data_IF_021347430771
#
_entry.id   IF_021347430771
#
_cell.length_a   1.000
_cell.length_b   1.000
_cell.length_c   1.000
_cell.angle_alpha   90.00
_cell.angle_beta   90.00
_cell.angle_gamma   90.00
#
_symmetry.space_group_name_H-M   'P 1'
#
loop_
_entity.id
_entity.type
_entity.pdbx_description
1 polymer ?
#
# COMPACT_ATOMS: atom_id res chain seq x y z
N UNK A 1 49.90 8.64 47.02
CA UNK A 1 51.01 10.05 46.68
C UNK A 1 51.67 10.14 45.25
N UNK A 2 51.61 11.26 44.27
CA UNK A 2 52.68 11.97 43.49
C UNK A 2 53.24 10.70 42.69
N UNK A 3 53.87 11.52 41.40
CA UNK A 3 53.31 12.51 41.22
C UNK A 3 53.60 12.48 39.19
N UNK A 4 53.19 13.34 38.98
CA UNK A 4 52.90 13.90 37.24
C UNK A 4 54.19 14.44 37.02
N UNK A 5 54.72 14.52 35.38
CA UNK A 5 54.97 15.46 34.90
C UNK A 5 55.25 14.22 33.30
N UNK A 6 55.19 15.14 32.36
CA UNK A 6 54.67 15.96 31.53
C UNK A 6 55.77 16.94 30.20
N UNK A 7 55.06 17.07 28.74
CA UNK A 7 55.57 17.71 28.03
C UNK A 7 57.11 17.67 27.73
N UNK A 8 57.52 17.64 26.65
CA UNK A 8 57.05 18.64 25.36
C UNK A 8 57.40 18.56 24.00
N UNK A 9 56.60 18.57 23.08
CA UNK A 9 56.36 18.73 21.75
C UNK A 9 58.07 18.95 20.64
N UNK A 10 57.50 18.50 19.57
CA UNK A 10 58.18 19.17 18.20
C UNK A 10 59.71 19.03 17.90
N UNK A 11 59.48 18.39 16.87
CA UNK A 11 60.00 18.70 15.06
C UNK A 11 60.68 18.39 14.61
N UNK A 12 59.91 18.14 13.24
CA UNK A 12 60.70 17.85 11.95
C UNK A 12 61.75 17.05 11.68
N UNK A 13 62.26 16.02 10.51
CA UNK A 13 61.34 15.90 9.73
C UNK A 13 62.57 16.06 8.11
N UNK A 14 62.92 14.64 7.32
CA UNK A 14 63.70 15.32 6.29
C UNK A 14 63.40 13.53 5.83
N UNK A 15 62.83 13.64 4.28
CA UNK A 15 62.48 12.26 3.32
C UNK A 15 63.06 12.61 2.53
N UNK A 16 63.93 11.55 1.33
CA UNK A 16 64.35 12.03 0.47
C UNK A 16 63.98 12.26 -1.18
N UNK A 17 64.40 13.12 -1.54
CA UNK A 17 63.87 13.34 -3.03
C UNK A 17 64.37 12.64 -4.11
N UNK A 18 63.99 11.54 -4.92
CA UNK A 18 64.36 11.02 -6.28
C UNK A 18 64.07 11.31 -7.26
N UNK A 19 64.62 11.86 -8.46
CA UNK A 19 64.82 12.50 -9.68
C UNK A 19 63.79 11.98 -10.64
N UNK A 20 63.29 12.60 -11.83
CA UNK A 20 62.49 11.80 -12.79
C UNK A 20 62.72 10.53 -13.40
N UNK A 21 62.12 9.92 -13.82
CA UNK A 21 62.23 8.87 -15.02
C UNK A 21 62.05 9.57 -16.23
N UNK A 22 62.73 9.84 -17.43
CA UNK A 22 62.51 10.25 -18.77
C UNK A 22 61.37 9.00 -19.08
N UNK A 23 60.10 9.87 -20.11
CA UNK A 23 59.41 9.31 -20.90
C UNK A 23 59.91 8.65 -22.20
N UNK A 24 59.54 7.13 -22.53
CA UNK A 24 60.04 7.46 -24.09
C UNK A 24 58.71 7.73 -24.79
N UNK A 25 58.96 8.37 -25.60
CA UNK A 25 57.43 9.24 -26.51
C UNK A 25 56.72 8.14 -27.80
N UNK A 26 56.13 6.95 -26.82
CA UNK A 26 54.68 6.17 -27.15
C UNK A 26 53.55 7.00 -27.68
N UNK A 27 53.38 7.34 -28.36
CA UNK A 27 51.68 7.80 -28.66
C UNK A 27 50.80 6.41 -27.90
N UNK A 28 50.20 6.69 -26.73
CA UNK A 28 49.51 6.38 -26.35
C UNK A 28 47.90 5.82 -27.07
N UNK A 29 47.68 4.58 -26.83
CA UNK A 29 47.16 3.89 -28.06
C UNK A 29 45.88 3.82 -27.19
N UNK A 30 44.90 4.58 -28.07
CA UNK A 30 43.56 5.54 -27.61
C UNK A 30 42.55 3.95 -27.69
N UNK A 31 42.43 2.88 -26.64
CA UNK A 31 41.87 1.48 -26.38
C UNK A 31 40.35 2.67 -26.17
N UNK A 32 39.67 2.81 -26.86
CA UNK A 32 38.02 3.03 -26.85
C UNK A 32 37.55 1.76 -25.84
N UNK A 33 37.36 2.54 -24.25
CA UNK A 33 36.74 1.51 -23.00
C UNK A 33 35.48 0.77 -23.73
N UNK A 34 35.92 -0.65 -23.66
CA UNK A 34 34.83 -0.99 -24.50
C UNK A 34 33.97 -1.07 -22.65
N UNK A 35 32.31 -0.65 -23.13
CA UNK A 35 31.54 -0.39 -22.86
C UNK A 35 30.85 -1.39 -22.29
N UNK A 36 31.89 -2.26 -21.29
CA UNK A 36 30.61 -3.31 -20.21
C UNK A 36 29.50 -2.31 -20.06
N UNK A 37 28.08 -2.45 -20.74
CA UNK A 37 27.34 -2.38 -20.20
C UNK A 37 26.96 -2.66 -19.01
N UNK A 38 26.94 -1.73 -18.33
CA UNK A 38 26.48 -0.94 -16.61
C UNK A 38 25.21 -1.58 -17.16
N UNK A 39 25.00 -3.17 -16.73
CA UNK A 39 23.61 -3.62 -16.37
C UNK A 39 23.31 -3.29 -14.90
N UNK A 40 22.91 -2.25 -14.89
CA UNK A 40 22.25 -0.72 -13.92
C UNK A 40 21.63 -1.85 -13.17
N UNK A 41 21.83 -2.66 -12.43
CA UNK A 41 21.11 -3.63 -11.63
C UNK A 41 19.24 -3.68 -12.22
N UNK A 42 19.00 -3.91 -13.38
CA UNK A 42 17.79 -3.94 -13.61
C UNK A 42 17.03 -5.06 -13.16
N UNK A 43 16.35 -4.67 -11.64
CA UNK A 43 16.29 -5.16 -10.35
C UNK A 43 15.86 -6.47 -10.87
N UNK A 44 17.09 -7.47 -10.44
CA UNK A 44 16.84 -8.87 -11.07
C UNK A 44 15.49 -9.70 -10.82
N UNK A 45 15.14 -10.35 -11.53
CA UNK A 45 13.87 -10.68 -12.16
C UNK A 45 13.47 -11.13 -10.39
N UNK A 46 12.14 -10.36 -9.95
CA UNK A 46 11.65 -11.07 -9.00
C UNK A 46 11.83 -12.46 -8.96
N UNK A 47 12.32 -13.34 -8.54
CA UNK A 47 12.29 -15.21 -8.17
C UNK A 47 11.05 -14.90 -7.92
N UNK A 48 9.64 -15.43 -8.39
CA UNK A 48 8.61 -15.56 -8.10
C UNK A 48 8.45 -16.29 -6.89
N UNK A 49 9.13 -15.70 -5.62
CA UNK A 49 9.11 -17.01 -4.49
C UNK A 49 7.58 -17.41 -5.14
N UNK A 50 7.12 -19.03 -4.85
CA UNK A 50 6.41 -18.76 -4.76
C UNK A 50 5.29 -19.28 -4.00
N UNK A 51 4.19 -18.60 -4.32
CA UNK A 51 3.71 -17.74 -3.27
C UNK A 51 2.79 -18.97 -2.09
N UNK A 52 3.62 -18.96 -0.84
CA UNK A 52 2.72 -20.42 -0.24
C UNK A 52 1.62 -20.35 0.58
N UNK A 53 1.04 -19.35 0.87
CA UNK A 53 -0.08 -19.50 1.34
C UNK A 53 -1.16 -19.46 0.34
N UNK A 54 -2.70 -19.46 0.56
CA UNK A 54 -3.49 -19.07 -0.66
C UNK A 54 -3.66 -17.09 -0.18
N UNK A 55 -4.38 -16.76 -1.33
CA UNK A 55 -4.52 -15.48 -1.57
C UNK A 55 -5.87 -14.80 -2.27
N UNK A 56 -5.65 -14.01 -2.16
CA UNK A 56 -7.57 -13.45 -2.76
C UNK A 56 -7.76 -13.08 -4.10
N UNK A 57 -8.67 -12.75 -4.79
CA UNK A 57 -9.71 -12.52 -6.21
C UNK A 57 -8.37 -11.33 -6.56
N UNK A 58 -8.25 -10.85 -5.24
CA UNK A 58 -7.03 -9.30 -6.38
C UNK A 58 -5.52 -9.88 -6.27
N UNK A 59 -5.42 -8.87 -7.32
CA UNK A 59 -3.38 -8.94 -7.53
C UNK A 59 -2.91 -8.69 -5.97
N UNK A 60 -1.78 -9.00 -5.81
CA UNK A 60 -0.61 -8.66 -5.21
C UNK A 60 0.29 -7.57 -5.79
N UNK A 61 -0.12 -7.16 -7.02
CA UNK A 61 0.78 -6.70 -7.58
C UNK A 61 -0.08 -5.14 -8.08
N UNK A 62 0.52 -4.42 -7.28
CA UNK A 62 -0.18 -2.67 -7.03
C UNK A 62 0.08 -2.12 -7.92
N UNK A 63 -0.61 -1.61 -8.40
CA UNK A 63 -0.25 -0.15 -9.41
C UNK A 63 0.25 1.11 -8.28
N UNK A 64 1.52 1.25 -7.40
CA UNK A 64 1.48 2.43 -6.56
C UNK A 64 1.69 3.73 -7.14
N UNK A 65 0.72 4.80 -6.52
CA UNK A 65 1.01 6.15 -7.29
C UNK A 65 1.29 6.93 -5.88
N UNK A 66 1.92 8.09 -5.55
CA UNK A 66 2.34 8.88 -4.38
C UNK A 66 1.13 10.01 -5.11
N UNK A 67 0.44 10.85 -4.35
CA UNK A 67 -0.10 12.34 -4.62
C UNK A 67 0.85 13.57 -4.11
N UNK A 68 1.14 14.25 -4.77
CA UNK A 68 1.68 15.45 -4.51
C UNK A 68 1.03 16.64 -4.54
N UNK A 69 0.67 17.96 -3.95
CA UNK A 69 -0.15 18.47 -3.39
C UNK A 69 0.53 19.92 -4.97
N UNK A 70 -0.59 20.65 -5.61
CA UNK A 70 -0.40 21.19 -6.80
C UNK A 70 -0.83 22.49 -6.84
N UNK A 71 -2.08 22.58 -6.16
CA UNK A 71 -2.49 23.74 -5.43
C UNK A 71 -3.67 23.32 -4.13
N UNK A 72 -4.40 24.64 -3.70
CA UNK A 72 -5.08 24.58 -2.81
C UNK A 72 -4.47 24.74 -1.53
N UNK A 73 -5.40 24.76 -0.17
CA UNK A 73 -5.01 25.18 1.32
C UNK A 73 -4.71 24.00 1.93
N UNK A 74 -5.01 22.77 1.51
CA UNK A 74 -4.67 20.71 2.34
C UNK A 74 -3.35 20.81 2.05
N UNK A 75 -2.43 20.72 2.47
CA UNK A 75 -1.46 20.51 2.41
C UNK A 75 -0.81 18.86 2.43
N UNK A 76 -1.42 17.97 3.04
CA UNK A 76 -1.89 16.99 3.24
C UNK A 76 -2.95 16.07 3.34
N UNK A 77 -3.06 14.97 2.77
CA UNK A 77 -4.46 13.97 2.84
C UNK A 77 -4.41 13.25 4.24
N UNK A 78 -5.34 12.86 4.73
CA UNK A 78 -5.56 11.19 5.39
C UNK A 78 -6.29 10.30 4.99
N UNK A 79 -6.00 9.30 5.40
CA UNK A 79 -7.28 7.67 5.51
C UNK A 79 -9.32 8.53 5.28
N UNK A 80 -9.74 9.77 6.03
CA UNK A 80 -10.38 9.84 5.74
C UNK A 80 -10.93 10.55 4.30
N UNK A 81 -10.05 10.96 3.72
CA UNK A 81 -9.57 11.94 2.32
C UNK A 81 -9.90 10.10 1.63
N UNK A 82 -9.71 9.11 1.64
CA UNK A 82 -9.04 8.30 0.54
C UNK A 82 -10.31 7.51 0.02
N UNK A 83 -11.31 7.72 0.52
CA UNK A 83 -12.31 7.49 -0.43
C UNK A 83 -12.92 8.01 -1.68
N UNK A 84 -13.04 9.41 -0.68
CA UNK A 84 -13.16 10.91 -2.04
C UNK A 84 -12.10 10.84 -2.96
N UNK A 85 -10.67 10.71 -2.76
CA UNK A 85 -9.56 10.16 -4.01
C UNK A 85 -10.04 8.84 -4.62
N UNK A 86 -10.28 7.65 -3.85
CA UNK A 86 -10.28 6.95 -4.91
C UNK A 86 -12.04 7.15 -5.74
N UNK A 87 -12.90 7.35 -5.40
CA UNK A 87 -14.24 8.28 -6.40
C UNK A 87 -13.16 8.84 -7.40
N UNK A 88 -12.74 10.37 -6.92
CA UNK A 88 -11.95 11.17 -8.36
C UNK A 88 -11.18 10.58 -9.17
N UNK A 89 -10.28 9.63 -8.74
CA UNK A 89 -9.54 8.55 -9.27
C UNK A 89 -9.98 7.61 -10.26
N UNK A 90 -11.54 7.03 -10.09
CA UNK A 90 -12.33 6.27 -10.84
C UNK A 90 -12.82 7.24 -11.92
N UNK A 91 -13.45 8.34 -11.43
CA UNK A 91 -14.33 9.36 -12.57
C UNK A 91 -12.97 9.83 -13.34
N UNK A 92 -11.90 10.28 -13.30
CA UNK A 92 -10.52 10.77 -14.37
C UNK A 92 -10.21 9.44 -14.90
N UNK A 93 -10.23 8.31 -14.51
CA UNK A 93 -10.00 6.86 -15.39
C UNK A 93 -11.01 6.63 -16.82
N UNK A 94 -12.26 6.80 -16.21
CA UNK A 94 -13.75 6.51 -16.86
C UNK A 94 -13.85 7.63 -17.98
N UNK A 95 -13.08 8.83 -17.66
CA UNK A 95 -12.69 9.82 -19.16
C UNK A 95 -12.07 9.32 -19.97
N UNK A 96 -11.73 8.25 -19.73
CA UNK A 96 -10.15 7.61 -20.87
C UNK A 96 -10.96 6.52 -21.63
N UNK A 97 -12.03 6.00 -21.00
CA UNK A 97 -11.96 4.52 -21.45
C UNK A 97 -13.49 4.27 -22.38
N UNK A 98 -13.85 5.49 -22.56
CA UNK A 98 -15.15 5.47 -23.64
C UNK A 98 -15.03 4.43 -24.39
N UNK A 99 -14.09 4.97 -25.57
CA UNK A 99 -13.83 4.03 -26.68
C UNK A 99 -12.97 2.89 -26.42
N UNK A 100 -12.94 2.16 -25.24
CA UNK A 100 -11.84 0.97 -25.00
C UNK A 100 -13.21 -0.04 -25.09
N UNK A 101 -12.59 -1.02 -25.14
CA UNK A 101 -13.08 -2.63 -25.38
C UNK A 101 -13.98 -2.72 -23.53
N UNK A 102 -15.50 -3.60 -24.07
CA UNK A 102 -16.38 -3.66 -23.19
C UNK A 102 -15.65 -4.25 -21.70
N UNK A 103 -14.71 -5.26 -22.29
CA UNK A 103 -14.88 -6.32 -20.95
C UNK A 103 -13.77 -4.82 -20.40
N UNK A 104 -12.38 -4.41 -21.21
CA UNK A 104 -12.03 -3.14 -20.40
C UNK A 104 -12.71 -2.31 -19.39
N UNK A 105 -13.93 -1.57 -20.20
CA UNK A 105 -14.79 -1.08 -19.24
C UNK A 105 -15.60 -1.07 -18.00
N UNK A 106 -15.58 -2.81 -18.23
CA UNK A 106 -16.52 -3.26 -17.26
C UNK A 106 -15.24 -3.40 -15.99
N UNK A 107 -13.90 -3.51 -16.51
CA UNK A 107 -12.69 -3.78 -15.41
C UNK A 107 -12.31 -2.65 -14.87
N UNK A 108 -12.64 -1.49 -15.41
CA UNK A 108 -12.21 0.10 -14.86
C UNK A 108 -13.65 0.72 -14.19
N UNK A 109 -14.10 0.45 -14.77
CA UNK A 109 -15.97 0.64 -14.05
C UNK A 109 -16.13 -0.46 -13.81
N UNK A 110 -16.56 -0.89 -12.65
CA UNK A 110 -17.42 -2.16 -12.61
C UNK A 110 -19.05 -2.22 -12.46
N UNK A 111 -19.50 -1.84 -13.88
CA UNK A 111 -20.84 -1.97 -13.46
C UNK A 111 -20.61 -2.25 -15.39
N UNK A 112 -21.56 -2.76 -15.76
CA UNK A 112 -22.42 -3.76 -16.78
C UNK A 112 -22.92 -2.56 -17.67
N UNK A 113 -22.99 -2.63 -18.88
CA UNK A 113 -23.79 -1.83 -19.95
C UNK A 113 -24.64 -0.70 -19.90
N UNK A 114 -25.69 -1.62 -18.72
CA UNK A 114 -27.00 -0.93 -18.29
C UNK A 114 -26.66 -0.15 -16.86
N UNK A 115 -25.64 0.13 -16.55
CA UNK A 115 -25.11 0.68 -15.27
C UNK A 115 -25.07 -0.05 -14.08
N UNK A 116 -25.95 -1.36 -13.98
CA UNK A 116 -25.85 -2.30 -12.88
C UNK A 116 -24.89 -2.22 -12.48
N UNK A 117 -24.49 -2.34 -11.07
CA UNK A 117 -22.82 -2.60 -10.39
C UNK A 117 -22.61 -4.50 -10.55
N UNK A 118 -21.48 -4.71 -11.20
CA UNK A 118 -20.64 -5.70 -11.38
C UNK A 118 -20.87 -6.13 -10.00
N UNK A 119 -20.94 -8.07 -10.00
CA UNK A 119 -20.52 -9.13 -8.94
C UNK A 119 -19.49 -9.50 -9.02
N UNK A 120 -18.59 -9.10 -9.89
CA UNK A 120 -17.35 -9.85 -10.78
C UNK A 120 -16.44 -8.71 -9.90
N UNK A 121 -14.79 -8.82 -9.63
CA UNK A 121 -13.57 -8.49 -9.55
C UNK A 121 -13.24 -7.36 -10.32
N UNK A 122 -13.07 -6.53 -9.99
CA UNK A 122 -12.96 -5.22 -10.67
C UNK A 122 -11.83 -4.38 -10.07
N UNK A 123 -11.52 -3.44 -10.77
CA UNK A 123 -10.25 -2.31 -10.30
C UNK A 123 -10.93 -1.72 -8.97
N UNK A 124 -10.04 -2.04 -7.89
CA UNK A 124 -10.12 -1.40 -6.64
C UNK A 124 -9.05 -0.57 -6.35
N UNK A 125 -8.96 0.29 -5.04
CA UNK A 125 -8.32 1.20 -4.79
C UNK A 125 -8.01 1.12 -3.22
N UNK A 126 -6.64 1.07 -3.20
CA UNK A 126 -6.07 1.07 -1.69
C UNK A 126 -5.14 2.06 -1.08
N UNK A 127 -6.17 2.68 -0.07
CA UNK A 127 -5.14 3.67 0.25
C UNK A 127 -3.79 3.08 1.46
N UNK A 128 -2.44 3.85 0.59
CA UNK A 128 -1.26 3.30 1.23
C UNK A 128 -0.85 4.83 2.14
N UNK A 129 -1.21 4.52 3.49
CA UNK A 129 -1.75 5.29 4.70
C UNK A 129 -0.57 4.92 5.75
N UNK A 130 0.04 6.36 6.48
CA UNK A 130 1.29 5.90 7.27
C UNK A 130 0.60 5.70 8.70
N UNK A 131 0.50 4.13 8.96
CA UNK A 131 -0.13 3.29 9.91
C UNK A 131 0.92 2.13 10.51
N UNK A 132 0.63 1.71 11.59
CA UNK A 132 1.20 0.19 11.88
C UNK A 132 2.16 0.66 12.29
N UNK A 133 3.13 1.81 13.31
CA UNK A 133 4.28 1.92 13.59
C UNK A 133 3.85 3.21 14.66
N UNK A 134 4.78 3.40 15.62
CA UNK A 134 4.95 4.02 16.97
C UNK A 134 4.59 5.85 16.69
N UNK A 135 4.90 6.10 15.68
CA UNK A 135 4.87 7.35 14.76
C UNK A 135 3.81 7.23 13.79
N UNK A 136 3.21 6.15 14.02
CA UNK A 136 1.73 6.80 12.65
C UNK A 136 0.78 7.56 12.73
N UNK A 137 0.50 8.33 11.90
CA UNK A 137 -0.64 9.46 12.11
C UNK A 137 -2.08 9.39 11.10
N UNK A 138 -1.58 8.36 10.13
CA UNK A 138 -2.88 8.17 9.62
C UNK A 138 -2.63 9.03 7.89
N UNK A 139 -1.92 9.77 7.82
CA UNK A 139 -1.41 10.42 6.79
C UNK A 139 -1.12 9.68 5.58
N UNK A 140 -1.98 9.97 4.31
CA UNK A 140 -2.04 9.16 2.71
C UNK A 140 -0.89 9.49 2.00
N UNK A 141 0.12 8.42 2.39
CA UNK A 141 1.80 8.45 1.21
C UNK A 141 1.23 8.64 0.02
N UNK A 142 0.09 7.72 -0.48
CA UNK A 142 -0.46 7.27 -1.97
C UNK A 142 -1.50 6.86 -2.09
N UNK A 143 -2.04 5.70 -3.25
CA UNK A 143 -2.59 4.84 -3.41
C UNK A 143 -2.25 3.94 -4.24
N UNK A 144 -2.21 2.37 -3.84
CA UNK A 144 -1.91 0.90 -4.79
C UNK A 144 -3.63 1.38 -5.39
N UNK A 145 -3.75 1.13 -6.71
CA UNK A 145 -4.59 0.53 -7.63
C UNK A 145 -4.30 -1.09 -8.00
N UNK A 146 -5.56 -1.28 -7.69
CA UNK A 146 -5.05 -3.29 -7.38
C UNK A 146 -6.47 -3.80 -8.84
N UNK A 147 -6.04 -4.66 -9.66
CA UNK A 147 -6.46 -5.61 -10.12
C UNK A 147 -6.66 -6.48 -9.61
N UNK A 148 -8.46 -7.39 -10.52
CA UNK A 148 -8.15 -8.61 -10.21
C UNK A 148 -6.90 -9.56 -10.63
N UNK A 149 -6.74 -10.79 -9.99
CA UNK A 149 -5.29 -11.60 -10.37
C UNK A 149 -5.53 -12.29 -11.73
N UNK A 150 -6.63 -12.85 -11.94
CA UNK A 150 -7.34 -13.65 -13.54
C UNK A 150 -8.01 -12.43 -13.97
N UNK A 151 -7.09 -11.80 -15.01
CA UNK A 151 -7.45 -11.28 -15.97
C UNK A 151 -6.94 -11.55 -17.46
N UNK A 152 -7.11 -11.62 -18.71
CA UNK A 152 -6.23 -11.54 -20.06
C UNK A 152 -5.37 -10.48 -19.74
N UNK A 153 -4.31 -10.44 -20.12
CA UNK A 153 -2.86 -10.11 -20.54
C UNK A 153 -3.38 -8.82 -22.07
N UNK A 154 -4.28 -8.55 -22.63
CA UNK A 154 -4.33 -7.86 -23.04
C UNK A 154 -5.45 -7.08 -22.28
N UNK A 155 -6.56 -6.86 -22.02
CA UNK A 155 -7.07 -6.28 -20.95
C UNK A 155 -6.58 -5.37 -20.01
N UNK A 156 -5.70 -6.55 -19.42
CA UNK A 156 -4.72 -5.65 -18.34
C UNK A 156 -4.06 -4.29 -19.43
N UNK A 157 -3.28 -4.73 -20.40
CA UNK A 157 -2.85 -4.00 -20.93
C UNK A 157 -3.33 -2.41 -20.85
N UNK A 158 -4.90 -2.75 -21.67
CA UNK A 158 -5.45 -1.11 -21.58
C UNK A 158 -5.91 -0.58 -20.65
N UNK A 159 -5.95 -1.70 -19.49
CA UNK A 159 -6.30 -0.64 -18.17
C UNK A 159 -5.27 -0.08 -17.71
N UNK A 160 -4.00 -0.71 -18.08
CA UNK A 160 -2.42 -0.36 -17.67
C UNK A 160 -2.30 1.17 -18.13
N UNK A 161 -2.79 1.34 -19.58
CA UNK A 161 -2.51 2.52 -20.38
C UNK A 161 -3.82 3.58 -20.17
N UNK A 162 -4.81 3.04 -19.75
CA UNK A 162 -5.98 4.04 -19.01
C UNK A 162 -5.19 4.75 -17.84
N UNK A 163 -4.71 3.61 -16.76
CA UNK A 163 -4.41 4.29 -15.39
C UNK A 163 -3.22 5.18 -15.85
N UNK A 164 -2.56 4.94 -16.64
CA UNK A 164 -1.12 5.74 -17.30
C UNK A 164 -1.16 7.17 -17.55
N UNK A 165 -2.87 7.66 -17.81
CA UNK A 165 -3.03 8.71 -18.67
C UNK A 165 -3.55 9.95 -17.65
N UNK A 166 -3.41 9.37 -16.28
CA UNK A 166 -4.29 10.24 -15.49
C UNK A 166 -2.98 10.64 -14.35
N UNK A 167 -3.22 11.61 -14.54
CA UNK A 167 -1.32 12.45 -13.86
C UNK A 167 -1.92 13.68 -12.90
N UNK A 168 -3.33 14.09 -12.71
CA UNK A 168 -3.79 14.73 -11.88
C UNK A 168 -5.05 14.84 -11.33
N UNK A 169 -5.64 14.92 -10.30
CA UNK A 169 -6.85 14.91 -9.42
C UNK A 169 -7.20 16.48 -9.59
N UNK A 170 -8.39 16.54 -9.42
CA UNK A 170 -9.44 17.42 -9.01
C UNK A 170 -10.43 17.25 -7.65
N UNK A 171 -9.67 17.47 -6.48
CA UNK A 171 -10.38 16.43 -5.27
C UNK A 171 -11.04 17.56 -4.64
N UNK A 172 -11.73 19.08 -5.40
CA UNK A 172 -12.74 20.47 -4.98
C UNK A 172 -11.78 21.15 -4.12
N UNK A 173 -12.38 20.97 -2.69
CA UNK A 173 -11.85 22.07 -1.32
C UNK A 173 -10.73 21.21 -0.86
N UNK A 174 -9.76 20.24 -1.39
CA UNK A 174 -8.69 19.57 -1.12
C UNK A 174 -7.65 20.06 -2.28
N UNK A 175 -8.35 20.95 -3.12
CA UNK A 175 -7.22 21.25 -4.00
C UNK A 175 -7.16 20.50 -5.42
N UNK A 176 -5.81 20.49 -5.59
CA UNK A 176 -5.41 20.21 -6.88
C UNK A 176 -4.21 18.96 -6.87
N UNK A 177 -4.38 17.83 -6.99
CA UNK A 177 -2.98 16.92 -6.80
C UNK A 177 -2.39 16.32 -8.08
N UNK A 178 -1.37 16.21 -8.25
CA UNK A 178 -0.06 15.34 -9.07
C UNK A 178 -0.09 14.36 -8.79
N UNK A 179 -0.51 13.04 -9.69
CA UNK A 179 -0.43 11.76 -9.94
C UNK A 179 1.19 11.83 -9.65
N UNK A 180 2.13 10.66 -8.93
CA UNK A 180 3.99 10.36 -9.41
C UNK A 180 3.84 9.12 -9.20
N UNK A 181 4.45 8.49 -10.06
CA UNK A 181 5.26 7.54 -9.72
C UNK A 181 5.91 7.23 -8.63
N UNK A 182 6.46 6.44 -7.96
CA UNK A 182 6.90 6.18 -7.03
C UNK A 182 8.46 6.06 -7.33
N UNK A 183 9.34 6.96 -6.67
CA UNK A 183 11.65 6.82 -7.57
C UNK A 183 11.90 5.52 -6.67
N UNK A 184 12.62 4.95 -6.98
CA UNK A 184 12.88 3.88 -6.05
C UNK A 184 14.27 3.83 -5.03
N UNK A 185 14.70 5.24 -5.07
CA UNK A 185 15.41 5.45 -3.96
C UNK A 185 14.03 5.74 -2.58
N UNK A 186 14.50 4.74 -1.35
CA UNK A 186 14.08 4.67 0.24
C UNK A 186 12.83 5.01 0.25
N UNK A 187 11.94 4.63 -0.22
CA UNK A 187 10.16 4.61 0.15
C UNK A 187 9.98 4.36 1.48
N UNK A 188 9.23 4.97 2.01
CA UNK A 188 8.36 4.76 3.01
C UNK A 188 7.92 2.82 2.85
N UNK A 189 8.09 2.14 4.02
CA UNK A 189 7.54 0.49 4.20
C UNK A 189 5.69 0.60 3.63
N UNK A 190 5.43 1.52 3.95
CA UNK A 190 4.18 1.31 3.92
C UNK A 190 3.81 2.08 2.27
N UNK A 191 4.38 2.08 1.22
CA UNK A 191 4.49 2.10 -0.40
C UNK A 191 4.67 0.88 -0.79
N UNK A 192 5.22 -0.40 -0.10
CA UNK A 192 5.25 -1.41 -0.55
C UNK A 192 4.26 -2.41 -0.88
N UNK A 193 3.82 -2.73 -1.82
CA UNK A 193 2.66 -3.74 -1.60
C UNK A 193 2.53 -4.96 -0.70
N UNK A 194 3.78 -5.71 -0.25
CA UNK A 194 3.86 -6.32 0.88
C UNK A 194 3.62 -6.26 2.05
N UNK A 195 3.75 -4.56 2.29
CA UNK A 195 3.33 -4.62 4.00
C UNK A 195 1.99 -4.50 3.72
N UNK A 196 0.87 -4.46 2.65
CA UNK A 196 -0.63 -4.79 2.67
C UNK A 196 -1.26 -6.06 2.44
N UNK A 197 0.21 -7.34 2.04
CA UNK A 197 -0.38 -8.41 0.50
C UNK A 197 0.24 -9.61 1.88
N UNK A 198 1.46 -9.35 2.95
CA UNK A 198 2.24 -10.40 3.62
C UNK A 198 2.65 -11.00 2.66
N UNK A 199 3.15 -11.21 0.98
CA UNK A 199 3.72 -11.68 0.44
C UNK A 199 5.12 -12.10 0.94
N UNK A 200 5.54 -12.75 0.61
CA UNK A 200 4.83 -14.36 -0.10
C UNK A 200 4.38 -15.43 0.90
N UNK A 201 4.51 -15.05 2.49
CA UNK A 201 4.45 -16.08 3.26
C UNK A 201 2.45 -16.51 3.47
N UNK A 202 2.10 -14.88 3.69
CA UNK A 202 0.51 -14.67 4.41
C UNK A 202 0.72 -13.88 5.65
N UNK A 203 -0.28 -14.10 6.48
CA UNK A 203 -0.25 -13.83 7.84
C UNK A 203 -2.02 -14.43 7.83
N UNK A 204 -2.00 -15.09 9.55
CA UNK A 204 -3.08 -15.37 10.30
C UNK A 204 -3.63 -14.40 10.76
N UNK A 205 -3.05 -13.13 11.48
CA UNK A 205 -3.90 -11.82 12.34
C UNK A 205 -3.71 -10.80 11.10
N UNK A 206 -4.82 -10.41 11.10
CA UNK A 206 -5.28 -8.74 9.47
C UNK A 206 -6.56 -7.74 10.62
N UNK A 207 -6.02 -6.60 10.74
CA UNK A 207 -6.99 -5.24 11.29
C UNK A 207 -7.41 -4.61 9.94
N UNK A 208 -8.30 -3.88 9.99
CA UNK A 208 -8.59 -2.97 9.14
C UNK A 208 -8.11 -1.40 9.55
N UNK A 209 -7.65 -1.14 8.16
CA UNK A 209 -6.47 0.29 7.93
C UNK A 209 -8.14 1.31 7.65
N UNK A 210 -9.42 0.83 6.79
CA UNK A 210 -10.33 1.48 6.42
C UNK A 210 -11.61 0.52 6.97
N UNK A 211 -12.44 1.27 7.62
CA UNK A 211 -13.72 0.87 8.13
C UNK A 211 -14.37 -0.33 6.87
N UNK A 212 -15.03 -1.30 7.37
CA UNK A 212 -15.60 -2.46 6.62
C UNK A 212 -17.20 -1.72 6.14
N UNK A 213 -17.49 -0.96 4.93
CA UNK A 213 -18.87 -0.86 5.00
C UNK A 213 -19.63 -2.09 4.53
N UNK A 214 -20.55 -1.79 5.37
CA UNK A 214 -21.51 -3.42 5.51
C UNK A 214 -22.34 -3.60 4.07
N UNK A 215 -22.66 -4.73 3.79
CA UNK A 215 -23.25 -4.85 2.13
C UNK A 215 -25.10 -4.95 2.37
N UNK A 216 -25.24 -5.36 3.39
CA UNK A 216 -26.79 -5.07 4.39
C UNK A 216 -26.39 -4.57 5.74
N UNK A 217 -27.53 -3.84 6.06
CA UNK A 217 -27.60 -3.33 7.38
C UNK A 217 -28.43 -4.81 8.27
N UNK A 218 -27.46 -4.92 9.81
CA UNK A 218 -27.75 -5.85 10.52
C UNK A 218 -29.51 -5.32 11.11
N UNK A 219 -29.66 -6.58 11.49
CA UNK A 219 -31.25 -6.69 11.63
C UNK A 219 -31.15 -6.74 12.95
N UNK A 220 -30.56 -6.93 14.06
CA UNK A 220 -30.57 -7.46 15.43
C UNK A 220 -30.71 -6.66 16.15
N UNK A 221 -31.69 -6.22 16.71
CA UNK A 221 -31.84 -5.43 18.19
C UNK A 221 -31.02 -4.99 19.31
N UNK A 222 -30.91 -6.12 20.06
CA UNK A 222 -29.76 -6.37 20.94
C UNK A 222 -28.75 -6.53 20.26
N UNK A 223 -27.18 -5.92 21.71
CA UNK A 223 -25.95 -5.51 21.25
C UNK A 223 -25.57 -7.29 20.42
N UNK A 224 -25.95 -7.86 21.41
CA UNK A 224 -24.56 -9.00 20.99
C UNK A 224 -24.94 -9.88 19.73
N UNK A 225 -25.90 -10.24 19.14
CA UNK A 225 -26.29 -11.02 18.13
C UNK A 225 -26.26 -9.52 17.13
N UNK A 226 -26.04 -8.60 17.01
CA UNK A 226 -25.95 -7.38 16.05
C UNK A 226 -24.20 -7.64 16.01
N UNK A 227 -23.50 -7.66 17.02
CA UNK A 227 -22.03 -8.10 17.11
C UNK A 227 -22.11 -9.52 16.04
N UNK A 228 -22.45 -10.52 16.41
CA UNK A 228 -22.52 -11.77 15.46
C UNK A 228 -22.82 -11.71 14.32
N UNK A 229 -23.65 -10.78 14.05
CA UNK A 229 -24.98 -11.05 12.91
C UNK A 229 -23.63 -10.40 11.64
N UNK A 230 -22.63 -8.90 12.37
CA UNK A 230 -22.18 -8.27 11.39
C UNK A 230 -20.60 -8.95 11.10
N UNK A 231 -20.09 -9.83 12.45
CA UNK A 231 -19.45 -10.99 12.06
C UNK A 231 -19.22 -11.53 11.37
N UNK A 232 -20.53 -12.47 11.32
CA UNK A 232 -20.85 -13.53 10.20
C UNK A 232 -20.85 -13.31 8.66
N UNK A 233 -21.69 -11.74 8.75
CA UNK A 233 -21.40 -10.62 7.13
C UNK A 233 -19.72 -10.42 6.89
N UNK A 234 -18.95 -10.13 7.85
CA UNK A 234 -17.29 -10.06 7.43
C UNK A 234 -16.61 -11.20 6.74
N UNK A 235 -17.33 -12.27 7.74
CA UNK A 235 -16.91 -13.53 7.21
C UNK A 235 -17.27 -14.12 6.16
N UNK A 236 -18.03 -13.81 5.68
CA UNK A 236 -18.84 -14.20 4.39
C UNK A 236 -18.26 -13.64 3.22
N UNK A 237 -17.85 -12.57 3.98
CA UNK A 237 -17.06 -11.18 2.76
C UNK A 237 -15.73 -11.85 2.37
N UNK A 238 -14.97 -12.53 3.35
CA UNK A 238 -13.45 -13.24 3.53
C UNK A 238 -13.78 -14.49 2.20
N UNK A 239 -14.49 -15.48 2.56
CA UNK A 239 -14.86 -15.97 1.68
C UNK A 239 -15.54 -15.44 0.10
N UNK A 240 -15.91 -14.36 -0.15
CA UNK A 240 -16.27 -14.28 -1.26
C UNK A 240 -15.78 -13.25 -2.38
N UNK A 241 -14.08 -12.80 -1.35
CA UNK A 241 -13.06 -12.51 -1.98
C UNK A 241 -11.60 -13.81 -2.48
N UNK A 242 -12.21 -15.13 -1.97
CA UNK A 242 -11.64 -16.09 -2.43
C UNK A 242 -10.27 -16.72 -1.36
N UNK A 243 -11.15 -16.38 -0.18
CA UNK A 243 -10.17 -16.60 1.28
C UNK A 243 -10.84 -18.08 1.86
N UNK A 244 -9.92 -18.59 2.87
CA UNK A 244 -10.82 -19.72 3.96
C UNK A 244 -11.71 -18.82 4.52
N UNK A 245 -12.66 -19.35 5.38
CA UNK A 245 -13.46 -18.39 6.29
C UNK A 245 -12.45 -18.01 7.64
N UNK A 246 -12.58 -16.72 8.42
CA UNK A 246 -11.79 -16.50 9.43
C UNK A 246 -12.18 -17.77 10.78
N UNK A 247 -11.11 -17.91 11.47
CA UNK A 247 -11.64 -18.57 12.57
C UNK A 247 -12.38 -17.61 13.88
N UNK A 248 -11.84 -16.11 13.56
CA UNK A 248 -12.66 -15.51 14.61
C UNK A 248 -12.71 -13.63 13.91
N UNK A 249 -13.76 -13.21 14.35
CA UNK A 249 -13.84 -11.94 13.46
C UNK A 249 -14.43 -10.71 14.55
N UNK A 250 -13.60 -10.29 14.92
CA UNK A 250 -13.76 -9.17 16.27
C UNK A 250 -14.23 -7.97 15.61
N UNK A 251 -15.21 -7.32 16.19
CA UNK A 251 -16.15 -6.18 15.69
C UNK A 251 -15.84 -5.17 16.54
N UNK A 252 -15.14 -4.30 15.95
CA UNK A 252 -14.76 -2.82 16.67
C UNK A 252 -14.99 -1.82 16.42
N UNK A 253 -15.35 -0.50 17.03
CA UNK A 253 -14.65 0.77 16.49
C UNK A 253 -13.71 1.70 16.02
N UNK A 254 -12.50 1.21 16.53
CA UNK A 254 -11.17 1.25 16.49
C UNK A 254 -10.44 0.28 15.59
N UNK A 255 -8.97 0.41 14.69
CA UNK A 255 -8.48 -0.06 14.11
C UNK A 255 -7.53 -0.72 15.35
N UNK A 256 -6.25 -1.89 14.52
CA UNK A 256 -5.64 -2.33 15.69
C UNK A 256 -4.17 -1.88 15.31
N UNK A 257 -4.41 -1.15 14.29
CA UNK A 257 -3.66 -0.47 13.69
C UNK A 257 -3.00 0.81 14.32
N UNK A 258 -2.16 1.38 14.74
CA UNK A 258 -1.75 2.79 14.99
C UNK A 258 -2.22 3.25 14.02
N UNK A 259 -2.66 4.92 14.30
CA UNK A 259 -2.40 5.79 13.03
C UNK A 259 -4.08 5.64 12.47
N UNK A 260 -4.55 4.95 12.78
CA UNK A 260 -6.08 4.74 12.32
C UNK A 260 -7.00 5.54 12.85
N UNK A 261 -7.66 6.42 12.62
CA UNK A 261 -8.90 7.27 13.02
C UNK A 261 -9.63 6.15 13.55
N UNK A 262 -11.13 6.35 14.57
CA UNK A 262 -11.92 5.31 14.65
C UNK A 262 -13.04 5.52 13.56
N UNK A 263 -13.57 4.40 13.51
CA UNK A 263 -14.52 3.99 12.38
C UNK A 263 -15.65 5.43 11.79
N UNK A 264 -16.14 6.16 13.02
CA UNK A 264 -17.15 6.87 13.13
C UNK A 264 -16.84 8.45 12.80
N UNK A 265 -15.20 8.49 12.77
CA UNK A 265 -14.83 9.72 12.23
C UNK A 265 -14.99 9.40 9.94
N UNK A 266 -14.74 8.39 9.54
CA UNK A 266 -14.91 7.88 8.38
C UNK A 266 -15.91 8.84 7.93
N UNK A 267 -15.73 8.89 6.34
CA UNK A 267 -17.12 9.26 5.96
C UNK A 267 -17.93 7.71 5.67
N UNK A 268 -19.40 8.44 5.38
CA UNK A 268 -20.13 7.03 5.25
C UNK A 268 -20.51 6.45 3.15
N UNK A 269 -20.30 5.57 3.18
CA UNK A 269 -20.53 5.43 1.65
C UNK A 269 -22.30 5.69 1.60
N UNK A 270 -23.07 6.56 0.88
CA UNK A 270 -23.72 6.93 0.43
C UNK A 270 -24.92 5.83 -0.11
N UNK A 271 -26.05 5.58 -0.13
CA UNK A 271 -27.32 4.16 -1.46
C UNK A 271 -27.76 5.26 -2.03
N UNK A 272 -28.20 4.75 -2.94
CA UNK A 272 -29.19 5.10 -4.03
C UNK A 272 -30.07 6.31 -2.98
N UNK A 273 -30.95 5.21 -3.04
CA UNK A 273 -31.99 6.02 -1.67
C UNK A 273 -31.18 6.90 -0.53
N UNK A 274 -29.80 7.78 -1.01
CA UNK A 274 -29.03 8.38 -0.34
C UNK A 274 -29.17 8.12 1.69
N UNK A 275 -29.59 7.15 2.12
CA UNK A 275 -29.20 6.54 2.92
C UNK A 275 -27.98 6.40 3.42
N UNK A 276 -27.41 6.12 4.39
CA UNK A 276 -26.00 5.95 4.84
C UNK A 276 -25.63 4.44 5.29
N UNK A 277 -24.51 3.57 4.94
CA UNK A 277 -24.08 2.42 5.05
C UNK A 277 -23.72 2.54 6.48
N UNK A 278 -23.75 1.65 7.60
CA UNK A 278 -23.11 1.53 8.56
C UNK A 278 -21.45 1.12 7.95
N UNK A 279 -20.89 1.16 9.24
CA UNK A 279 -19.57 0.35 8.98
C UNK A 279 -18.94 0.49 10.31
N UNK A 280 -17.44 -0.54 10.56
CA UNK A 280 -16.65 -0.85 11.69
C UNK A 280 -15.54 -1.02 11.10
N UNK A 281 -14.85 -1.15 12.12
CA UNK A 281 -13.10 -1.51 11.92
C UNK A 281 -13.50 -3.38 12.42
N UNK A 282 -12.79 -4.50 11.82
CA UNK A 282 -12.42 -5.46 12.74
C UNK A 282 -10.70 -5.58 12.63
N UNK A 283 -11.25 -6.85 13.36
CA UNK A 283 -9.80 -7.76 13.90
C UNK A 283 -10.31 -9.09 13.06
N UNK A 284 -9.66 -10.00 11.59
CA UNK A 284 -10.34 -10.91 11.44
C UNK A 284 -8.81 -11.82 11.87
N UNK A 285 -9.05 -13.21 12.25
CA UNK A 285 -8.11 -14.65 12.23
C UNK A 285 -8.41 -15.68 11.80
N UNK A 286 -7.09 -16.04 11.24
CA UNK A 286 -7.59 -17.41 10.47
C UNK A 286 -6.53 -18.35 10.84
N UNK A 287 -7.13 -19.21 10.53
CA UNK A 287 -6.16 -20.77 11.23
C UNK A 287 -4.84 -20.78 10.25
N UNK A 288 -4.63 -20.85 9.49
CA UNK A 288 -3.91 -20.61 8.50
C UNK A 288 -3.03 -19.17 7.99
N UNK A 289 -2.20 -19.22 7.53
CA UNK A 289 -1.69 -18.00 6.72
C UNK A 289 -3.04 -17.65 5.57
N UNK A 290 -3.01 -16.45 5.28
CA UNK A 290 -3.37 -15.98 4.29
C UNK A 290 -3.04 -14.36 3.37
N UNK A 291 -3.06 -14.65 2.23
CA UNK A 291 -2.40 -13.36 1.36
C UNK A 291 -3.19 -12.33 1.09
N UNK A 292 -3.24 -10.97 1.26
CA UNK A 292 -3.82 -9.96 0.96
C UNK A 292 -3.50 -9.63 -0.91
N UNK A 293 -4.16 -8.64 -1.20
CA UNK A 293 -5.08 -7.83 -0.36
C UNK A 293 -6.52 -8.26 0.17
N UNK A 294 -6.61 -7.86 1.35
CA UNK A 294 -7.67 -7.84 1.94
C UNK A 294 -8.64 -6.94 1.61
N UNK A 295 -9.95 -6.71 0.69
CA UNK A 295 -11.04 -5.97 0.59
C UNK A 295 -11.72 -6.24 0.63
N UNK A 296 -12.44 -5.84 1.74
CA UNK A 296 -13.78 -6.52 1.94
C UNK A 296 -15.33 -5.25 2.34
N UNK A 297 -16.36 -6.13 1.71
CA UNK A 297 -17.24 -5.05 2.30
C UNK A 297 -17.92 -3.97 1.06
N UNK A 298 -19.19 -3.52 1.23
CA UNK A 298 -19.98 -3.02 -0.10
C UNK A 298 -18.67 -1.90 -0.85
N UNK A 299 -17.60 -0.99 -0.14
CA UNK A 299 -16.77 -0.32 -0.58
C UNK A 299 -15.20 -0.80 -0.81
N UNK A 300 -15.28 -2.12 -0.79
CA UNK A 300 -14.07 -2.88 -1.09
C UNK A 300 -13.14 -1.93 -2.20
N UNK A 301 -13.98 -1.75 -3.31
CA UNK A 301 -13.47 -1.33 -4.84
C UNK A 301 -13.57 0.24 -4.59
N UNK A 302 -13.51 1.03 -3.32
CA UNK A 302 -13.74 2.28 -3.63
C UNK A 302 -13.18 2.84 -2.40
N UNK A 303 -11.76 2.07 -1.73
CA UNK A 303 -10.83 2.56 0.07
C UNK A 303 -11.72 2.19 0.92
N UNK A 304 -12.46 1.42 0.97
CA UNK A 304 -12.84 0.92 2.40
C UNK A 304 -12.81 -0.81 2.37
N UNK A 305 -12.79 -1.23 3.83
CA UNK A 305 -12.13 -2.13 4.20
C UNK A 305 -11.46 -2.65 3.75
N UNK A 306 -10.23 -2.09 3.57
CA UNK A 306 -8.32 -2.42 3.54
C UNK A 306 -8.50 -2.99 4.97
N UNK A 307 -7.38 -4.10 4.49
CA UNK A 307 -7.15 -4.62 6.34
C UNK A 307 -5.57 -4.55 5.64
N UNK A 308 -5.02 -5.16 6.78
CA UNK A 308 -3.48 -4.64 6.47
C UNK A 308 -2.55 -5.73 7.86
N UNK A 309 -2.12 -6.79 7.57
CA UNK A 309 -1.21 -7.47 8.33
C UNK A 309 -1.36 -6.84 9.90
N UNK A 310 -1.66 -7.87 10.83
CA UNK A 310 -0.92 -7.58 11.90
C UNK A 310 0.02 -8.40 12.73
N UNK A 311 0.96 -8.02 13.19
CA UNK A 311 1.31 -9.59 14.54
C UNK A 311 1.17 -10.24 15.28
N UNK A 312 0.94 -11.72 15.11
CA UNK A 312 -0.16 -12.03 16.13
C UNK A 312 0.03 -11.00 17.81
N UNK A 313 -0.79 -11.11 18.44
CA UNK A 313 -0.66 -10.24 19.84
C UNK A 313 -0.26 -11.44 20.75
N UNK A 314 1.04 -11.85 20.76
CA UNK A 314 1.44 -12.80 20.71
C UNK A 314 3.14 -12.90 21.32
N UNK A 315 3.70 -11.17 21.34
CA UNK A 315 5.05 -11.45 21.91
C UNK A 315 5.01 -10.00 22.84
N UNK A 316 4.86 -9.25 23.87
CA UNK A 316 4.87 -8.72 24.56
C UNK A 316 6.38 -8.71 25.09
N UNK A 317 7.50 -8.83 24.24
CA UNK A 317 8.70 -9.68 24.57
C UNK A 317 10.13 -8.60 23.94
N UNK A 318 10.64 -7.73 24.58
CA UNK A 318 11.36 -6.85 24.23
C UNK A 318 12.46 -7.29 22.64
N UNK A 319 12.42 -5.80 22.45
CA UNK A 319 13.67 -5.88 21.57
C UNK A 319 13.86 -4.08 22.04
N UNK A 320 14.52 -3.87 23.01
CA UNK A 320 14.89 -2.86 23.26
C UNK A 320 16.24 -2.72 22.66
N UNK A 321 16.47 -3.06 21.63
CA UNK A 321 17.85 -2.36 20.76
C UNK A 321 18.67 -1.96 21.62
N UNK A 322 20.09 -2.62 21.44
CA UNK A 322 20.79 -2.74 22.87
C UNK A 322 21.74 -1.89 21.58
N UNK A 323 21.89 -0.56 22.00
CA UNK A 323 23.23 0.60 21.49
C UNK A 323 24.25 -0.15 22.06
N UNK A 324 25.40 -0.84 21.47
CA UNK A 324 26.54 -1.08 21.98
C UNK A 324 27.46 -0.37 21.70
N UNK A 325 28.04 0.52 23.16
CA UNK A 325 28.88 1.56 23.31
C UNK A 325 30.20 0.61 23.46
N UNK A 326 30.97 0.58 22.08
CA UNK A 326 32.02 -0.10 22.34
C UNK A 326 33.02 0.68 21.72
N UNK A 327 33.60 2.07 22.24
CA UNK A 327 34.76 2.64 22.06
C UNK A 327 35.20 3.40 20.87
#
# INVERSE_FOLDING_TARGET
MTAIDRSSAKARGAEEKQPPRKHSGARPVRRRPELHVYEGSARTRLTAEQASAPGTVFSGRFIVRTLAQESGRCRELDLCCAPHVAQRWREAILTQVNDAPEPVRKLLSGHNHDGAPLEDPHLAFVPLAFVGHRRADGRLLGMGLVLPESIDPRERRHALRAIARIDRLLLGRLGVWRIRSVHAAEQPWNLHPEAWTAHPNGATHWSTVTPIAFDRHPKAADRVACQMEVAEMIARGCVRIGLPRPKEVIVTSASAHLGVTPAHAFPRLKRKDGSRRRHAHAILVFEEPVRGPILIGAGRFRGYGVCRPIDALGNGGGDAGTEDVAR
#
